data_IF_144733996073
#
_entry.id   IF_144733996073
#
_cell.length_a   1.000
_cell.length_b   1.000
_cell.length_c   1.000
_cell.angle_alpha   90.00
_cell.angle_beta   90.00
_cell.angle_gamma   90.00
#
_symmetry.space_group_name_H-M   'P 1'
#
loop_
_entity.id
_entity.type
_entity.pdbx_description
1 polymer ?
#
# COMPACT_ATOMS: atom_id res chain seq x y z
N UNK A 1 -29.64 -47.18 14.70
CA UNK A 1 -29.12 -46.46 12.88
C UNK A 1 -27.74 -45.59 13.47
N UNK A 2 -26.58 -46.31 12.55
CA UNK A 2 -25.58 -45.73 12.45
C UNK A 2 -25.51 -44.33 11.76
N UNK A 3 -24.39 -43.71 12.50
CA UNK A 3 -24.12 -42.38 12.56
C UNK A 3 -23.58 -42.55 11.30
N UNK A 4 -23.76 -41.56 9.90
CA UNK A 4 -23.22 -41.47 8.76
C UNK A 4 -21.84 -41.00 8.94
N UNK A 5 -21.02 -41.85 8.66
CA UNK A 5 -19.51 -41.35 8.89
C UNK A 5 -19.36 -40.63 7.95
N UNK A 6 -19.50 -39.14 8.16
CA UNK A 6 -19.20 -37.70 7.38
C UNK A 6 -17.98 -38.35 6.68
N UNK A 7 -18.44 -38.40 5.26
CA UNK A 7 -16.81 -38.58 4.56
C UNK A 7 -15.63 -37.73 4.81
N UNK A 8 -14.59 -37.95 4.92
CA UNK A 8 -13.78 -37.06 5.23
C UNK A 8 -13.30 -35.94 4.58
N UNK A 9 -13.61 -34.19 4.68
CA UNK A 9 -13.51 -33.47 3.84
C UNK A 9 -12.51 -33.29 3.21
N UNK A 10 -12.60 -33.29 1.93
CA UNK A 10 -11.33 -32.95 0.88
C UNK A 10 -10.85 -31.51 1.36
N UNK A 11 -9.06 -31.16 0.94
CA UNK A 11 -9.07 -30.12 0.89
C UNK A 11 -9.18 -28.73 0.03
N UNK A 12 -9.27 -27.92 0.05
CA UNK A 12 -10.07 -26.75 -0.40
C UNK A 12 -9.06 -26.06 -1.15
N UNK A 13 -7.82 -26.54 -1.31
CA UNK A 13 -6.76 -26.19 -2.15
C UNK A 13 -6.66 -26.30 -2.98
N UNK A 14 -5.85 -25.46 -4.82
CA UNK A 14 -5.42 -26.13 -5.82
C UNK A 14 -4.25 -26.45 -5.85
N UNK A 15 -4.11 -27.51 -6.92
CA UNK A 15 -2.74 -27.32 -7.29
C UNK A 15 -1.74 -26.29 -7.62
N UNK A 16 -1.08 -26.50 -8.00
CA UNK A 16 0.47 -25.45 -8.60
C UNK A 16 -0.34 -24.81 -9.83
N UNK A 17 -1.08 -26.24 -10.96
CA UNK A 17 -2.03 -25.40 -12.06
C UNK A 17 -3.13 -23.93 -11.84
N UNK A 18 -3.07 -23.96 -10.70
CA UNK A 18 -4.70 -23.66 -10.18
C UNK A 18 -5.77 -23.81 -10.48
N UNK A 19 -6.13 -24.67 -11.23
CA UNK A 19 -7.16 -25.29 -11.66
C UNK A 19 -7.35 -26.97 -11.27
N UNK A 20 -6.49 -27.46 -10.85
CA UNK A 20 -6.72 -28.91 -10.29
C UNK A 20 -6.97 -28.98 -8.65
N UNK A 21 -7.97 -29.56 -8.18
CA UNK A 21 -8.36 -29.23 -6.63
C UNK A 21 -7.49 -30.60 -6.10
N UNK A 22 -7.41 -30.06 -4.53
CA UNK A 22 -6.41 -31.62 -4.14
C UNK A 22 -7.14 -32.12 -3.86
N UNK A 23 -6.79 -34.04 -3.90
CA UNK A 23 -7.91 -35.40 -3.75
C UNK A 23 -7.37 -35.43 -2.40
N UNK A 24 -6.42 -34.79 -1.55
CA UNK A 24 -6.28 -35.18 -0.03
C UNK A 24 -7.76 -34.80 1.16
N UNK A 25 -7.19 -35.92 1.60
CA UNK A 25 -8.57 -35.88 2.57
C UNK A 25 -8.41 -35.03 4.03
N UNK A 26 -8.86 -33.89 4.19
CA UNK A 26 -8.44 -33.10 5.99
C UNK A 26 -9.13 -34.20 7.20
N UNK A 27 -8.36 -34.18 8.04
CA UNK A 27 -9.22 -34.38 9.56
C UNK A 27 -10.47 -33.23 9.59
N UNK A 28 -11.55 -34.00 9.51
CA UNK A 28 -12.75 -33.06 9.98
C UNK A 28 -12.43 -32.35 11.28
N UNK A 29 -12.01 -33.20 12.04
CA UNK A 29 -12.31 -32.96 14.13
C UNK A 29 -11.29 -31.13 14.10
N UNK A 30 -10.59 -31.01 13.22
CA UNK A 30 -10.20 -29.65 13.45
C UNK A 30 -10.79 -28.36 12.55
N UNK A 31 -11.52 -28.73 12.29
CA UNK A 31 -12.52 -27.56 11.29
C UNK A 31 -11.17 -27.11 10.47
N UNK A 32 -9.99 -27.99 9.74
CA UNK A 32 -9.07 -27.46 8.92
C UNK A 32 -9.59 -27.67 7.88
N UNK A 33 -9.54 -26.25 6.74
CA UNK A 33 -9.56 -26.35 5.40
C UNK A 33 -8.46 -26.88 4.20
N UNK A 34 -6.97 -27.21 4.67
CA UNK A 34 -6.04 -27.99 3.76
C UNK A 34 -5.79 -29.01 4.66
N UNK A 35 -5.17 -29.89 4.06
CA UNK A 35 -4.25 -30.58 4.30
C UNK A 35 -2.67 -30.29 4.63
N UNK A 36 -2.06 -30.79 5.41
CA UNK A 36 -0.84 -30.21 6.09
C UNK A 36 0.02 -29.79 5.25
N UNK A 37 0.26 -30.32 4.08
CA UNK A 37 1.15 -29.42 2.81
C UNK A 37 0.50 -28.34 2.20
N UNK A 38 -0.66 -28.42 2.07
CA UNK A 38 -1.09 -26.83 1.58
C UNK A 38 -1.24 -26.13 2.54
N UNK A 39 -1.19 -26.41 3.78
CA UNK A 39 -1.39 -25.40 4.87
C UNK A 39 0.11 -24.39 4.93
N UNK A 40 0.83 -25.14 5.11
CA UNK A 40 2.40 -25.12 4.97
C UNK A 40 2.66 -23.34 3.74
N UNK A 41 2.23 -24.51 2.63
CA UNK A 41 2.11 -23.50 1.32
C UNK A 41 1.33 -22.36 1.79
N UNK A 42 0.34 -22.53 2.26
CA UNK A 42 -0.56 -21.41 2.41
C UNK A 42 -0.29 -20.44 3.30
N UNK A 43 0.65 -20.67 4.16
CA UNK A 43 1.81 -19.87 5.40
C UNK A 43 2.89 -19.23 4.70
N UNK A 44 3.20 -19.60 3.88
CA UNK A 44 4.53 -19.47 3.24
C UNK A 44 4.34 -18.57 1.89
N UNK A 45 2.84 -18.54 1.46
CA UNK A 45 2.58 -17.33 0.34
C UNK A 45 2.03 -16.60 1.22
N UNK A 46 1.35 -16.27 2.54
CA UNK A 46 0.64 -15.67 3.36
C UNK A 46 1.80 -14.63 3.80
N UNK A 47 3.15 -15.14 4.21
CA UNK A 47 3.74 -14.85 4.74
C UNK A 47 4.62 -13.87 3.72
N UNK A 48 4.54 -14.32 2.94
CA UNK A 48 5.33 -13.72 1.02
C UNK A 48 4.57 -12.47 0.82
N UNK A 49 3.55 -12.20 0.23
CA UNK A 49 2.41 -11.36 0.36
C UNK A 49 2.74 -10.18 1.48
N UNK A 50 2.67 -10.30 2.76
CA UNK A 50 2.72 -9.63 4.21
C UNK A 50 4.18 -8.92 3.97
N UNK A 51 4.88 -9.44 3.62
CA UNK A 51 6.60 -8.77 3.36
C UNK A 51 6.23 -7.63 2.33
N UNK A 52 5.55 -8.70 1.74
CA UNK A 52 5.60 -7.32 0.13
C UNK A 52 4.81 -6.23 0.36
N UNK A 53 3.63 -6.33 1.56
CA UNK A 53 2.97 -5.57 2.25
C UNK A 53 3.68 -4.27 3.05
N UNK A 54 4.63 -4.83 3.52
CA UNK A 54 5.49 -3.99 4.57
C UNK A 54 6.32 -3.02 3.79
N UNK A 55 6.89 -3.79 2.77
CA UNK A 55 7.46 -2.59 1.85
C UNK A 55 6.51 -1.65 1.16
N UNK A 56 5.31 -2.01 0.60
CA UNK A 56 4.20 -1.00 0.11
C UNK A 56 4.62 -0.36 1.10
N UNK A 57 3.53 -0.03 2.47
CA UNK A 57 3.98 0.90 3.44
C UNK A 57 4.82 1.36 4.09
N UNK A 58 5.95 0.52 4.00
CA UNK A 58 7.18 1.36 3.98
C UNK A 58 7.94 2.45 3.23
N UNK A 59 7.47 2.18 1.89
CA UNK A 59 8.09 3.28 0.69
C UNK A 59 6.68 4.31 0.76
N UNK A 60 5.49 3.91 0.80
CA UNK A 60 4.76 4.49 0.99
C UNK A 60 4.45 5.89 1.98
N UNK A 61 5.34 5.89 3.29
CA UNK A 61 5.61 6.66 4.10
C UNK A 61 6.59 7.97 3.68
N UNK A 62 7.34 7.25 2.55
CA UNK A 62 8.52 7.81 1.73
C UNK A 62 8.07 8.83 0.88
N UNK A 63 7.49 8.40 0.30
CA UNK A 63 6.45 9.16 -0.67
C UNK A 63 5.49 10.16 -0.16
N UNK A 64 5.35 10.25 1.03
CA UNK A 64 4.37 11.00 1.66
C UNK A 64 5.71 12.21 2.06
N UNK A 65 5.97 12.06 2.78
CA UNK A 65 7.46 13.19 2.51
C UNK A 65 8.32 13.04 1.43
N UNK A 66 8.49 12.63 0.21
CA UNK A 66 9.30 13.23 -1.14
C UNK A 66 7.64 14.06 -1.50
N UNK A 67 6.11 13.79 -1.64
CA UNK A 67 5.27 14.67 -2.27
C UNK A 67 5.34 15.88 -1.58
N UNK A 68 5.79 16.38 0.15
CA UNK A 68 5.12 17.38 0.76
C UNK A 68 6.63 18.33 0.53
N UNK A 69 7.81 17.67 0.14
CA UNK A 69 8.85 18.40 0.05
C UNK A 69 9.29 18.50 -1.76
N UNK A 70 8.62 18.64 -2.57
CA UNK A 70 8.72 18.45 -4.04
C UNK A 70 9.22 19.82 -4.39
N UNK A 71 9.00 20.57 -4.00
CA UNK A 71 9.23 21.97 -4.33
C UNK A 71 10.69 22.30 -4.09
N UNK A 72 11.21 21.20 -2.81
CA UNK A 72 12.79 21.69 -2.75
C UNK A 72 13.50 21.25 -3.02
N UNK A 73 13.14 20.64 -4.28
CA UNK A 73 14.38 19.73 -5.22
C UNK A 73 14.42 20.60 -6.28
N UNK A 74 16.01 21.44 -5.93
CA UNK A 74 16.75 22.27 -6.93
C UNK A 74 17.57 21.72 -7.83
N UNK A 75 18.15 20.24 -7.31
CA UNK A 75 18.75 19.83 -8.25
C UNK A 75 18.68 18.34 -9.13
N UNK A 76 18.85 18.58 -10.32
CA UNK A 76 18.65 16.95 -11.36
C UNK A 76 18.75 15.66 -10.28
N UNK A 77 19.88 15.74 -9.57
CA UNK A 77 20.42 14.63 -8.80
C UNK A 77 19.24 14.22 -7.83
N UNK A 78 18.68 14.95 -6.80
CA UNK A 78 17.61 14.82 -5.84
C UNK A 78 16.57 14.56 -6.72
N UNK A 79 16.35 15.06 -8.02
CA UNK A 79 14.79 14.42 -9.01
C UNK A 79 14.98 13.12 -8.97
N UNK A 80 16.39 12.93 -10.00
CA UNK A 80 16.82 11.02 -10.10
C UNK A 80 16.63 10.09 -9.15
N UNK A 81 17.13 10.34 -7.90
CA UNK A 81 16.62 10.20 -6.76
C UNK A 81 15.46 9.55 -6.08
N UNK A 82 14.90 10.80 -6.45
CA UNK A 82 13.01 10.88 -6.17
C UNK A 82 12.60 9.94 -6.87
N UNK A 83 12.72 9.84 -8.18
CA UNK A 83 12.46 9.09 -9.41
C UNK A 83 12.58 7.31 -9.10
N UNK A 84 13.74 6.88 -8.62
CA UNK A 84 13.76 6.08 -8.28
C UNK A 84 13.44 4.95 -7.43
N UNK A 85 12.72 6.08 -6.31
CA UNK A 85 12.32 5.57 -4.88
C UNK A 85 10.72 5.27 -5.32
N UNK A 86 10.35 6.29 -5.88
CA UNK A 86 8.70 5.97 -6.64
C UNK A 86 8.78 4.77 -7.47
N UNK A 87 9.45 4.26 -8.03
CA UNK A 87 9.74 3.41 -8.33
C UNK A 87 10.14 2.10 -8.44
N UNK A 88 10.46 1.91 -7.43
CA UNK A 88 10.75 1.16 -6.30
C UNK A 88 9.17 0.60 -5.52
N UNK A 89 8.74 1.87 -4.77
CA UNK A 89 7.37 1.71 -4.41
C UNK A 89 6.48 1.14 -5.23
N UNK A 90 6.36 1.71 -6.73
CA UNK A 90 5.77 0.52 -7.61
C UNK A 90 5.96 -0.22 -8.13
N UNK A 91 7.39 -1.33 -8.03
CA UNK A 91 7.54 -2.43 -8.20
C UNK A 91 6.73 -3.28 -6.74
N UNK A 92 7.19 -3.02 -5.60
CA UNK A 92 6.11 -3.46 -4.69
C UNK A 92 4.87 -3.29 -4.66
N UNK A 93 4.26 -2.41 -5.44
CA UNK A 93 2.92 -2.63 -4.91
C UNK A 93 2.39 -3.90 -6.32
N UNK A 94 3.01 -4.04 -6.95
CA UNK A 94 2.98 -5.41 -8.82
C UNK A 94 3.46 -6.14 -7.81
N UNK A 95 4.40 -6.19 -7.09
CA UNK A 95 4.88 -7.59 -6.52
C UNK A 95 3.72 -7.95 -5.42
N UNK A 96 3.33 -7.17 -4.30
CA UNK A 96 2.28 -7.25 -3.51
C UNK A 96 0.84 -8.17 -4.35
N UNK A 97 0.65 -7.15 -5.60
CA UNK A 97 -0.81 -7.66 -6.55
C UNK A 97 -1.13 -8.88 -6.70
N UNK A 98 0.76 -9.59 -7.12
CA UNK A 98 1.08 -10.69 -7.58
C UNK A 98 0.51 -11.81 -7.48
N UNK A 99 1.74 -11.26 -5.76
CA UNK A 99 1.44 -12.56 -5.12
C UNK A 99 0.13 -12.61 -3.89
N UNK A 100 -0.76 -11.66 -3.88
CA UNK A 100 -1.82 -12.27 -3.24
C UNK A 100 -2.77 -12.38 -4.50
N UNK A 101 -2.48 -12.25 -5.64
CA UNK A 101 -3.33 -13.32 -6.90
C UNK A 101 -3.63 -14.41 -6.33
N UNK A 102 -1.88 -14.77 -7.09
CA UNK A 102 -1.19 -16.21 -6.90
C UNK A 102 -1.79 -17.00 -5.06
N UNK A 103 -2.02 -16.12 -4.36
CA UNK A 103 -2.47 -17.09 -2.82
C UNK A 103 -4.05 -17.16 -3.19
N UNK A 104 -4.75 -15.95 -3.44
CA UNK A 104 -5.94 -16.12 -3.60
C UNK A 104 -6.59 -17.11 -4.55
N UNK A 105 -6.27 -17.37 -5.76
CA UNK A 105 -6.38 -18.20 -6.91
C UNK A 105 -6.33 -19.61 -6.13
N UNK A 106 -5.22 -19.61 -5.05
CA UNK A 106 -4.98 -21.68 -5.02
C UNK A 106 -6.34 -21.82 -3.75
N UNK A 107 -6.39 -20.75 -2.79
CA UNK A 107 -6.60 -21.33 -1.62
C UNK A 107 -8.06 -20.82 -1.22
N UNK A 108 -9.03 -19.47 -2.17
CA UNK A 108 -10.01 -18.85 -1.74
C UNK A 108 -10.46 -19.08 -3.38
N UNK A 109 -10.19 -19.86 -3.93
CA UNK A 109 -10.84 -19.82 -6.01
C UNK A 109 -12.46 -19.91 -5.21
N UNK A 110 -13.33 -20.56 -4.68
CA UNK A 110 -14.70 -21.12 -4.19
C UNK A 110 -15.03 -19.71 -3.55
N UNK A 111 -14.59 -18.85 -3.07
CA UNK A 111 -15.21 -17.54 -2.11
C UNK A 111 -14.93 -16.45 -2.53
N UNK A 112 -16.04 -15.55 -3.30
CA UNK A 112 -16.06 -14.12 -3.25
C UNK A 112 -15.66 -13.50 -2.20
N UNK A 113 -14.39 -13.05 -2.34
CA UNK A 113 -13.58 -11.81 -1.18
C UNK A 113 -13.63 -10.66 -2.21
N UNK A 114 -15.01 -10.22 -0.98
CA UNK A 114 -14.94 -8.47 -1.38
C UNK A 114 -14.11 -7.27 -0.69
N UNK A 115 -13.38 -8.14 0.38
CA UNK A 115 -12.30 -7.61 1.01
C UNK A 115 -10.84 -7.37 -0.09
N UNK A 116 -10.76 -8.97 -0.63
CA UNK A 116 -9.38 -9.14 -1.52
C UNK A 116 -9.70 -8.15 -2.84
N UNK A 117 -10.88 -7.70 -3.08
CA UNK A 117 -11.07 -6.58 -4.22
C UNK A 117 -10.85 -5.63 -3.77
N UNK A 118 -11.39 -4.85 -2.82
CA UNK A 118 -10.99 -3.37 -2.00
C UNK A 118 -9.35 -2.89 -1.79
N UNK A 119 -8.75 -4.56 -1.28
CA UNK A 119 -7.70 -4.29 -1.13
C UNK A 119 -6.83 -4.35 -2.57
N UNK A 120 -7.11 -4.78 -3.76
CA UNK A 120 -6.69 -4.62 -5.28
C UNK A 120 -6.98 -3.32 -5.68
N UNK A 121 -8.13 -3.07 -5.42
CA UNK A 121 -8.80 -1.34 -5.95
C UNK A 121 -7.65 -0.56 -5.33
N UNK A 122 -7.52 -0.69 -4.01
CA UNK A 122 -6.64 0.47 -3.37
C UNK A 122 -5.16 0.10 -3.81
N UNK A 123 -4.43 -0.84 -4.38
CA UNK A 123 -3.45 -0.99 -4.60
C UNK A 123 -2.94 -0.43 -6.52
N UNK A 124 -4.32 -0.42 -7.08
CA UNK A 124 -4.16 -0.21 -8.08
C UNK A 124 -4.17 1.36 -8.22
N UNK A 125 -4.76 2.25 -7.42
CA UNK A 125 -5.19 3.29 -7.11
C UNK A 125 -3.42 3.84 -6.91
N UNK A 126 -2.90 3.21 -6.06
CA UNK A 126 -1.24 3.96 -5.49
C UNK A 126 -0.64 3.69 -6.87
N UNK A 127 -0.91 2.75 -7.74
CA UNK A 127 -0.16 2.69 -8.60
C UNK A 127 -0.26 3.98 -9.68
N UNK A 128 -1.56 3.92 -9.78
CA UNK A 128 -1.78 5.37 -10.64
C UNK A 128 -1.17 6.72 -10.09
N UNK A 129 -1.01 6.82 -8.59
CA UNK A 129 -0.30 8.36 -8.05
C UNK A 129 0.88 7.77 -8.02
N UNK A 130 1.83 6.48 -8.35
CA UNK A 130 3.28 6.80 -8.20
C UNK A 130 3.54 6.92 -10.14
N UNK A 131 2.27 6.57 -10.79
CA UNK A 131 2.94 7.36 -12.61
C UNK A 131 2.60 8.49 -12.49
N UNK A 132 1.84 9.06 -12.04
CA UNK A 132 1.52 10.83 -11.86
C UNK A 132 2.43 11.18 -11.59
N UNK A 133 2.88 10.76 -10.33
CA UNK A 133 3.99 11.33 -9.34
C UNK A 133 5.64 11.07 -10.38
N UNK A 134 5.68 10.04 -10.57
CA UNK A 134 7.09 10.32 -11.64
C UNK A 134 6.89 11.22 -12.84
N UNK A 135 5.70 11.19 -13.84
CA UNK A 135 5.21 12.10 -14.60
C UNK A 135 5.75 13.39 -14.27
N UNK A 136 4.80 14.08 -12.66
CA UNK A 136 5.54 15.24 -12.21
C UNK A 136 7.19 15.44 -12.03
N UNK A 137 7.65 14.23 -11.50
CA UNK A 137 9.04 14.65 -11.15
C UNK A 137 10.08 15.10 -12.48
N UNK A 138 9.86 13.97 -13.52
CA UNK A 138 10.16 14.53 -14.71
C UNK A 138 9.99 15.86 -15.77
N UNK A 139 8.74 16.35 -15.38
CA UNK A 139 8.49 17.48 -16.07
C UNK A 139 9.29 18.72 -14.87
N UNK A 140 9.18 18.03 -13.48
CA UNK A 140 10.28 19.13 -12.53
C UNK A 140 12.06 19.15 -13.24
N UNK A 141 12.28 17.75 -13.38
CA UNK A 141 13.84 17.77 -13.57
C UNK A 141 13.95 18.45 -14.70
N UNK A 142 13.03 18.65 -15.85
CA UNK A 142 12.78 19.26 -16.77
C UNK A 142 13.47 20.53 -16.75
N UNK A 143 12.14 21.53 -16.15
CA UNK A 143 12.76 22.64 -15.19
C UNK A 143 14.17 23.05 -14.81
N UNK A 144 14.51 22.31 -14.08
CA UNK A 144 15.48 22.20 -13.28
C UNK A 144 16.96 22.35 -14.18
N UNK A 145 16.99 21.70 -14.73
CA UNK A 145 18.17 21.17 -15.78
C UNK A 145 17.46 22.61 -17.11
N UNK A 146 16.81 22.92 -17.01
CA UNK A 146 16.99 24.52 -18.11
C UNK A 146 17.80 25.66 -17.59
N UNK A 147 16.48 25.98 -16.06
CA UNK A 147 17.39 26.63 -15.31
C UNK A 147 18.88 26.98 -14.23
N UNK A 148 19.38 25.46 -14.60
CA UNK A 148 20.96 25.40 -14.23
C UNK A 148 21.80 25.48 -15.08
N UNK A 149 21.36 25.23 -16.71
CA UNK A 149 21.47 25.41 -18.18
C UNK A 149 21.91 27.06 -18.64
N UNK A 150 20.61 27.86 -17.86
CA UNK A 150 21.05 29.28 -18.26
C UNK A 150 21.89 29.74 -17.36
N UNK A 151 21.78 29.09 -15.99
CA UNK A 151 22.55 30.18 -14.67
C UNK A 151 23.96 29.43 -15.59
N UNK A 152 24.69 28.79 -16.05
CA UNK A 152 26.14 28.05 -16.24
C UNK A 152 26.59 28.88 -17.64
N UNK A 153 25.16 29.64 -18.72
CA UNK A 153 25.91 30.53 -19.42
C UNK A 153 26.05 32.00 -19.06
N UNK A 154 25.22 32.29 -17.91
CA UNK A 154 25.63 33.61 -17.78
C UNK A 154 26.50 34.09 -16.62
N UNK A 155 27.68 32.58 -16.16
CA UNK A 155 29.03 33.29 -15.96
C UNK A 155 29.54 34.01 -16.71
N UNK A 156 30.35 34.94 -16.57
CA UNK A 156 30.68 36.00 -17.31
C UNK A 156 32.04 34.98 -18.73
N UNK A 157 31.10 34.65 -19.22
CA UNK A 157 32.37 33.67 -20.66
C UNK A 157 31.90 34.88 -21.66
N UNK A 158 32.43 35.78 -22.39
CA UNK A 158 32.16 36.09 -23.90
C UNK A 158 32.17 35.14 -24.81
N UNK A 159 31.09 34.81 -25.64
CA UNK A 159 30.83 33.83 -26.55
C UNK A 159 29.51 33.75 -27.56
N UNK A 160 29.82 33.45 -28.48
CA UNK A 160 28.46 33.94 -29.40
C UNK A 160 26.98 33.25 -29.84
N UNK A 161 26.03 33.40 -30.35
CA UNK A 161 25.03 32.42 -29.95
C UNK A 161 25.12 30.72 -30.84
N UNK A 162 24.44 30.31 -30.12
CA UNK A 162 24.36 28.83 -30.39
C UNK A 162 22.85 28.45 -30.78
N UNK A 163 22.41 27.66 -31.93
CA UNK A 163 21.40 26.99 -33.11
C UNK A 163 20.20 26.47 -32.16
N UNK A 164 19.42 26.84 -32.73
CA UNK A 164 17.83 26.15 -32.43
C UNK A 164 18.08 24.69 -31.99
N UNK A 165 17.23 24.28 -31.24
CA UNK A 165 17.10 22.73 -31.47
C UNK A 165 15.58 22.24 -31.29
N UNK A 166 15.37 21.30 -31.82
CA UNK A 166 14.28 21.49 -32.87
C UNK A 166 13.10 20.67 -31.89
N UNK A 167 12.11 21.21 -32.24
CA UNK A 167 10.35 20.75 -31.62
C UNK A 167 9.72 19.98 -31.26
N UNK A 168 10.72 18.82 -32.20
CA UNK A 168 10.34 17.79 -32.84
C UNK A 168 10.54 16.75 -31.26
N UNK A 169 11.54 16.74 -30.22
CA UNK A 169 11.72 16.02 -28.86
C UNK A 169 10.04 16.09 -28.28
N UNK A 170 9.93 17.42 -27.76
CA UNK A 170 8.79 17.38 -26.96
C UNK A 170 7.48 16.76 -27.71
N UNK A 171 7.46 16.53 -29.10
CA UNK A 171 5.84 15.58 -29.39
C UNK A 171 6.15 14.83 -29.25
N UNK A 172 6.88 13.88 -29.22
CA UNK A 172 7.54 12.37 -29.15
C UNK A 172 7.00 12.13 -27.45
N UNK A 173 7.53 13.22 -26.41
CA UNK A 173 6.78 12.46 -25.12
C UNK A 173 5.51 12.89 -24.98
N UNK A 174 4.60 13.90 -25.46
CA UNK A 174 3.50 14.19 -25.25
C UNK A 174 2.68 13.04 -25.63
N UNK A 175 2.84 12.15 -26.80
CA UNK A 175 2.04 11.43 -27.44
C UNK A 175 2.03 9.87 -26.67
N UNK A 176 3.68 9.39 -26.46
CA UNK A 176 4.00 8.64 -25.41
C UNK A 176 2.89 8.77 -23.54
N UNK A 177 2.62 10.13 -23.51
CA UNK A 177 1.92 10.18 -22.10
C UNK A 177 0.36 9.82 -22.65
N UNK A 178 0.05 10.19 -24.19
CA UNK A 178 -1.61 9.86 -24.33
C UNK A 178 -1.72 8.80 -24.48
N UNK A 179 -0.70 7.78 -25.07
CA UNK A 179 -1.32 6.43 -24.66
C UNK A 179 -1.14 5.65 -23.68
N UNK A 180 -0.50 5.99 -22.69
CA UNK A 180 -0.63 6.03 -21.80
C UNK A 180 -1.75 5.60 -20.64
N UNK A 181 -2.12 7.09 -21.17
CA UNK A 181 -3.23 7.55 -20.51
C UNK A 181 -4.32 7.12 -20.83
N UNK A 182 -4.77 5.93 -22.17
CA UNK A 182 -5.42 5.22 -22.52
C UNK A 182 -5.77 4.19 -22.49
N UNK A 183 -4.46 3.55 -22.05
CA UNK A 183 -4.29 2.54 -21.79
C UNK A 183 -4.73 1.84 -20.25
N UNK A 184 -4.96 3.12 -19.08
CA UNK A 184 -5.35 3.05 -18.02
C UNK A 184 -7.24 3.15 -18.05
N UNK A 185 -7.50 3.63 -18.85
CA UNK A 185 -8.53 3.97 -19.28
C UNK A 185 -9.28 3.02 -19.89
N UNK A 186 -8.82 1.79 -20.42
CA UNK A 186 -9.43 0.68 -20.23
C UNK A 186 -9.09 -0.72 -19.39
N UNK A 187 -8.57 0.02 -18.32
CA UNK A 187 -8.46 -1.09 -17.29
C UNK A 187 -9.86 0.04 -16.00
N UNK A 188 -10.14 0.85 -16.10
CA UNK A 188 -11.11 1.29 -15.10
C UNK A 188 -12.31 1.25 -16.01
N UNK A 189 -13.40 0.12 -14.95
CA UNK A 189 -14.96 -0.85 -14.97
C UNK A 189 -15.34 0.87 -14.40
N UNK A 190 -16.65 1.39 -14.64
CA UNK A 190 -17.04 2.31 -13.87
C UNK A 190 -17.80 2.21 -12.52
N UNK A 191 -17.26 2.89 -11.50
CA UNK A 191 -18.07 3.15 -10.18
C UNK A 191 -18.20 1.76 -9.17
N UNK A 192 -17.13 2.05 -8.18
CA UNK A 192 -18.32 2.46 -6.68
C UNK A 192 -17.28 3.30 -6.07
N UNK A 193 -17.29 4.06 -5.40
CA UNK A 193 -16.76 5.43 -4.37
C UNK A 193 -16.89 5.15 -3.21
N UNK A 194 -16.02 4.14 -2.00
CA UNK A 194 -16.20 4.17 -0.85
C UNK A 194 -14.98 4.47 0.02
N UNK A 195 -15.04 5.02 0.94
CA UNK A 195 -13.75 5.84 1.51
C UNK A 195 -13.21 4.60 2.40
N UNK A 196 -12.03 5.54 3.22
CA UNK A 196 -11.18 5.32 4.58
C UNK A 196 -12.18 4.19 5.19
N UNK A 197 -11.66 3.21 4.99
CA UNK A 197 -10.80 2.46 6.19
C UNK A 197 -9.79 1.71 6.58
N UNK A 198 -9.35 2.02 7.60
CA UNK A 198 -8.52 1.27 8.78
C UNK A 198 -9.07 0.19 8.79
N UNK A 199 -8.43 -1.00 8.24
CA UNK A 199 -9.15 -2.57 8.89
C UNK A 199 -7.64 -2.30 10.44
N UNK A 200 -9.23 -2.76 11.34
CA UNK A 200 -8.57 -3.27 12.70
C UNK A 200 -8.17 -4.91 12.49
N UNK A 201 -7.12 -5.39 13.13
CA UNK A 201 -6.66 -7.08 12.80
C UNK A 201 -7.90 -7.50 14.07
N UNK A 202 -8.72 -7.76 13.59
CA UNK A 202 -9.93 -8.61 14.28
C UNK A 202 -10.95 -10.24 14.19
N UNK A 203 -10.48 -10.83 14.42
CA UNK A 203 -11.36 -11.96 14.56
C UNK A 203 -11.73 -12.71 13.28
N UNK A 204 -11.24 -13.80 12.59
CA UNK A 204 -11.76 -14.82 12.24
C UNK A 204 -11.02 -16.11 13.49
N UNK A 205 -12.54 -16.50 15.04
CA UNK A 205 -12.27 -17.29 15.52
C UNK A 205 -11.90 -18.67 14.64
N UNK A 206 -10.55 -19.45 15.36
CA UNK A 206 -10.48 -20.52 15.26
C UNK A 206 -9.51 -21.06 16.79
N UNK A 207 -10.10 -21.59 17.57
CA UNK A 207 -9.81 -22.71 18.63
C UNK A 207 -8.25 -21.67 19.69
N UNK A 208 -8.57 -21.72 20.67
CA UNK A 208 -7.43 -21.67 21.46
C UNK A 208 -7.06 -23.03 22.20
N UNK A 209 -5.85 -23.40 22.02
CA UNK A 209 -5.18 -24.20 22.85
C UNK A 209 -3.69 -24.12 23.20
N UNK A 210 -3.42 -24.53 24.78
CA UNK A 210 -2.49 -23.21 25.49
C UNK A 210 -0.99 -24.22 25.21
N UNK A 211 -0.15 -23.32 24.99
CA UNK A 211 1.57 -23.90 25.59
C UNK A 211 1.65 -22.49 26.37
N UNK A 212 2.45 -23.31 27.22
CA UNK A 212 2.57 -22.87 28.46
C UNK A 212 4.08 -23.20 28.05
N UNK A 213 4.80 -21.99 27.69
CA UNK A 213 6.53 -21.74 28.73
C UNK A 213 7.38 -20.63 27.73
N UNK A 214 7.68 -19.80 29.09
CA UNK A 214 8.56 -18.65 29.02
C UNK A 214 9.33 -18.43 27.68
N UNK A 215 9.41 -17.14 27.46
CA UNK A 215 10.29 -16.53 27.36
C UNK A 215 10.17 -14.79 27.15
N UNK A 216 10.87 -14.25 28.29
CA UNK A 216 10.67 -13.25 29.13
C UNK A 216 10.98 -11.79 28.07
N UNK A 217 10.14 -10.51 28.45
CA UNK A 217 10.80 -9.58 28.71
C UNK A 217 11.07 -8.67 27.27
N UNK A 218 10.50 -7.56 27.07
CA UNK A 218 10.47 -6.03 26.96
C UNK A 218 9.53 -5.34 25.82
N UNK A 219 8.55 -5.07 26.05
CA UNK A 219 7.51 -4.08 25.28
C UNK A 219 6.03 -3.90 25.99
N UNK A 220 6.02 -3.52 26.95
CA UNK A 220 4.80 -2.73 27.51
C UNK A 220 5.23 -1.42 28.56
N UNK A 221 6.31 -0.50 28.31
CA UNK A 221 6.36 0.42 28.85
C UNK A 221 5.93 1.54 28.11
N UNK A 222 6.25 1.86 26.30
CA UNK A 222 5.48 2.65 25.45
C UNK A 222 4.27 2.94 25.61
N UNK A 223 3.73 1.72 25.81
CA UNK A 223 1.98 1.71 25.04
C UNK A 223 1.01 2.46 26.35
N UNK A 224 1.62 2.35 27.37
CA UNK A 224 1.26 2.52 28.54
C UNK A 224 1.47 4.03 28.87
N UNK A 225 2.39 4.75 28.28
CA UNK A 225 3.06 5.90 28.41
C UNK A 225 1.70 6.97 27.57
N UNK A 226 1.78 6.35 26.41
CA UNK A 226 1.18 6.94 25.08
C UNK A 226 -0.61 6.99 25.97
N UNK A 227 -1.02 6.07 26.62
CA UNK A 227 -2.99 5.92 26.75
C UNK A 227 -2.99 6.93 27.90
N UNK A 228 -1.88 7.26 29.38
CA UNK A 228 -2.06 7.88 29.81
C UNK A 228 -1.74 9.54 29.37
N UNK A 229 -0.72 9.68 28.60
CA UNK A 229 -1.36 11.11 27.72
C UNK A 229 -2.05 11.94 27.16
N UNK A 230 -3.10 10.64 26.37
CA UNK A 230 -4.13 11.31 25.67
C UNK A 230 -5.11 11.23 26.40
N UNK A 231 -5.54 10.53 27.88
CA UNK A 231 -6.46 10.64 28.64
C UNK A 231 -5.48 11.97 29.26
N UNK A 232 -4.49 12.70 29.85
CA UNK A 232 -4.82 13.78 30.21
C UNK A 232 -5.08 14.83 29.89
N UNK A 233 -4.96 14.91 28.34
CA UNK A 233 -5.18 15.92 27.05
C UNK A 233 -6.37 15.68 27.15
N UNK A 234 -7.31 14.92 27.03
CA UNK A 234 -8.65 14.88 27.15
C UNK A 234 -9.53 15.58 27.85
N UNK A 235 -9.14 15.35 29.60
CA UNK A 235 -9.50 15.66 30.48
C UNK A 235 -8.92 17.40 30.47
N UNK A 236 -8.10 17.97 30.17
CA UNK A 236 -7.69 19.19 30.09
C UNK A 236 -8.49 20.17 28.83
N UNK A 237 -8.96 19.32 27.63
CA UNK A 237 -9.97 19.71 26.65
C UNK A 237 -11.11 20.25 27.07
N UNK A 238 -11.52 19.20 27.81
CA UNK A 238 -13.20 19.76 28.57
C UNK A 238 -13.15 19.89 29.40
N UNK A 239 -11.84 20.43 30.14
CA UNK A 239 -12.03 21.55 31.40
C UNK A 239 -11.97 22.82 30.79
N UNK A 240 -11.29 23.25 29.51
CA UNK A 240 -10.79 24.41 29.10
C UNK A 240 -12.46 24.63 28.01
N UNK A 241 -13.11 23.63 27.37
CA UNK A 241 -14.07 24.08 27.41
C UNK A 241 -15.23 24.44 28.39
N UNK A 242 -15.15 23.70 29.01
CA UNK A 242 -16.78 24.14 30.46
C UNK A 242 -16.00 25.32 31.31
N UNK A 243 -14.91 25.85 31.17
CA UNK A 243 -14.25 27.05 31.43
C UNK A 243 -14.99 27.69 30.58
N UNK A 244 -14.56 27.83 29.04
CA UNK A 244 -15.48 29.01 27.88
C UNK A 244 -16.67 28.43 28.23
N UNK A 245 -17.22 27.81 28.43
CA UNK A 245 -19.15 27.87 28.67
C UNK A 245 -19.55 28.64 29.66
N UNK A 246 -18.69 28.52 30.82
CA UNK A 246 -19.07 29.04 32.00
C UNK A 246 -19.19 30.44 32.04
N UNK A 247 -17.94 30.55 31.20
CA UNK A 247 -17.70 32.26 30.82
C UNK A 247 -18.56 32.86 29.88
N UNK A 248 -19.07 32.09 29.23
CA UNK A 248 -20.41 32.29 27.96
C UNK A 248 -21.96 32.60 28.78
N UNK A 249 -22.03 31.71 29.53
CA UNK A 249 -23.07 31.38 30.49
C UNK A 249 -23.14 32.78 31.38
N UNK A 250 -21.95 33.22 31.99
CA UNK A 250 -21.84 34.74 33.05
C UNK A 250 -22.03 36.06 32.13
N UNK A 251 -20.66 36.20 31.15
CA UNK A 251 -20.64 37.09 30.57
C UNK A 251 -21.88 37.27 29.04
N UNK A 252 -22.31 36.26 28.51
CA UNK A 252 -23.16 36.53 27.22
C UNK A 252 -24.12 37.31 27.32
N UNK A 253 -24.29 38.80 27.22
CA UNK A 253 -25.74 39.33 26.49
C UNK A 253 -26.18 38.91 25.18
#
# INVERSE_FOLDING_TARGET
MPVDAASPARCKALLEDKKTPCERRVHQRRGRRFCDQHYDQYKEATSAYKRASERVEGLKKAICVLRDNLHTYLATAHIDSAIKVVKRWQDAIVEEMRLREVQHKRFFHLEEDVGHRIWRQGLAENLVKAEDLIVQLRHQREVVSHSQSHQAVRAPVNTPPRPAVPALASRASMQAARLARERVKLLRHPQARYGVYNAPAGHVDLERQPLADQSHKNSTSEDICLSLVCLVMAVVVVWLLWQAYARWMLYGV
#
